data_IF_233359471222
#
_entry.id   IF_233359471222
#
_cell.length_a   1.000
_cell.length_b   1.000
_cell.length_c   1.000
_cell.angle_alpha   90.00
_cell.angle_beta   90.00
_cell.angle_gamma   90.00
#
_symmetry.space_group_name_H-M   'P 1'
#
loop_
_entity.id
_entity.type
_entity.pdbx_description
1 polymer ?
#
# COMPACT_ATOMS: atom_id res chain seq x y z
N UNK A 1 -35.89 27.44 3.55
CA UNK A 1 -34.67 26.02 2.60
C UNK A 1 -33.62 26.60 3.45
N UNK A 2 -32.67 26.03 4.97
CA UNK A 2 -32.16 26.94 5.35
C UNK A 2 -30.36 25.63 4.92
N UNK A 3 -30.37 25.02 3.91
CA UNK A 3 -29.59 23.81 3.85
C UNK A 3 -28.22 24.28 3.81
N UNK A 4 -27.50 25.14 3.73
CA UNK A 4 -26.06 25.41 3.74
C UNK A 4 -25.71 26.49 4.99
N UNK A 5 -26.23 25.96 6.05
CA UNK A 5 -25.51 27.30 7.69
C UNK A 5 -24.14 26.08 7.99
N UNK A 6 -24.18 25.08 7.20
CA UNK A 6 -23.11 24.06 7.89
C UNK A 6 -21.47 24.77 7.56
N UNK A 7 -21.95 24.83 5.80
CA UNK A 7 -20.56 24.91 5.18
C UNK A 7 -20.18 26.35 4.70
N UNK A 8 -21.07 27.51 5.27
CA UNK A 8 -20.91 29.21 5.63
C UNK A 8 -20.35 28.95 6.96
N UNK A 9 -20.37 28.39 7.99
CA UNK A 9 -19.65 28.40 9.43
C UNK A 9 -18.16 27.71 8.98
N UNK A 10 -18.28 26.57 8.19
CA UNK A 10 -16.62 26.11 8.07
C UNK A 10 -15.76 27.06 7.37
N UNK A 11 -16.16 27.67 6.25
CA UNK A 11 -16.03 28.91 5.55
C UNK A 11 -15.57 30.09 5.97
N UNK A 12 -16.39 30.53 7.33
CA UNK A 12 -15.91 32.19 8.31
C UNK A 12 -15.03 31.35 9.09
N UNK A 13 -15.15 30.60 9.35
CA UNK A 13 -13.97 29.95 10.36
C UNK A 13 -12.56 29.49 10.15
N UNK A 14 -12.60 29.25 8.35
CA UNK A 14 -11.50 28.91 8.47
C UNK A 14 -11.08 27.64 8.10
N UNK A 15 -11.67 26.48 8.60
CA UNK A 15 -11.99 25.48 9.15
C UNK A 15 -11.53 24.57 7.83
N UNK A 16 -10.79 24.00 7.55
CA UNK A 16 -9.69 23.11 6.31
C UNK A 16 -10.57 21.56 6.87
N UNK A 17 -11.17 20.95 5.52
CA UNK A 17 -11.42 19.59 5.81
C UNK A 17 -9.94 19.00 6.13
N UNK A 18 -9.77 17.99 6.78
CA UNK A 18 -8.68 17.23 6.54
C UNK A 18 -9.24 15.98 6.74
N UNK A 19 -8.43 14.66 5.97
CA UNK A 19 -8.73 13.39 6.25
C UNK A 19 -7.61 12.57 6.30
N UNK A 20 -7.95 12.41 7.38
CA UNK A 20 -6.35 11.45 8.02
C UNK A 20 -6.31 10.38 6.95
N UNK A 21 -4.72 10.44 6.82
CA UNK A 21 -4.17 9.07 6.02
C UNK A 21 -4.67 7.93 7.23
N UNK A 22 -5.47 6.81 6.60
CA UNK A 22 -5.72 5.92 7.56
C UNK A 22 -4.05 5.17 8.14
N UNK A 23 -3.80 4.88 9.36
CA UNK A 23 -2.86 4.64 10.30
C UNK A 23 -1.72 3.56 9.28
N UNK A 24 -2.17 2.88 9.01
CA UNK A 24 -1.61 1.57 8.16
C UNK A 24 -1.00 1.99 6.70
N UNK A 25 -1.14 3.10 6.10
CA UNK A 25 -0.79 3.85 4.59
C UNK A 25 0.50 4.14 4.90
N UNK A 26 1.51 3.03 4.21
CA UNK A 26 3.30 3.30 4.00
C UNK A 26 3.89 3.69 2.46
N UNK A 27 4.21 4.54 2.43
CA UNK A 27 4.45 5.32 0.95
C UNK A 27 5.42 4.83 0.74
N UNK A 28 6.49 4.28 1.32
CA UNK A 28 7.67 3.33 1.12
C UNK A 28 7.82 2.22 1.62
N UNK A 29 8.33 1.17 1.26
CA UNK A 29 8.30 0.44 2.02
C UNK A 29 10.40 -0.10 1.22
N UNK A 30 11.05 -0.29 2.28
CA UNK A 30 11.61 -0.80 2.79
C UNK A 30 13.11 -1.85 1.74
N UNK A 31 13.70 -1.42 1.01
CA UNK A 31 13.69 -3.01 -0.06
C UNK A 31 13.40 -3.35 -1.02
N UNK A 32 11.94 -2.46 -1.28
CA UNK A 32 11.22 -2.76 -2.71
C UNK A 32 11.16 -1.30 -3.33
N UNK A 33 11.25 -1.26 -4.50
CA UNK A 33 10.87 -0.19 -5.27
C UNK A 33 9.70 -0.72 -6.32
N UNK A 34 8.79 0.66 -6.50
CA UNK A 34 7.42 0.20 -7.42
C UNK A 34 8.20 0.23 -8.78
N UNK A 35 7.86 -0.22 -9.59
CA UNK A 35 7.87 -0.35 -11.01
C UNK A 35 6.38 -0.07 -11.41
N UNK A 36 6.20 1.08 -12.76
CA UNK A 36 4.84 1.26 -13.13
C UNK A 36 4.68 0.72 -14.48
N UNK A 37 5.70 0.10 -15.17
CA UNK A 37 5.68 -0.02 -16.59
C UNK A 37 4.92 -1.90 -16.28
N UNK A 38 6.17 -2.69 -15.38
CA UNK A 38 5.24 -4.17 -14.89
C UNK A 38 4.41 -4.28 -13.94
N UNK A 39 3.62 -2.88 -13.28
CA UNK A 39 2.92 -3.26 -12.23
C UNK A 39 3.07 -4.08 -11.28
N UNK A 40 4.81 -4.02 -10.68
CA UNK A 40 4.99 -4.92 -9.93
C UNK A 40 5.82 -4.70 -9.13
N UNK A 41 6.31 -4.61 -7.85
CA UNK A 41 7.35 -4.62 -6.90
C UNK A 41 8.68 -5.43 -7.43
N UNK A 42 10.05 -4.59 -7.51
CA UNK A 42 11.11 -5.45 -7.30
C UNK A 42 11.64 -5.59 -6.16
N UNK A 43 12.37 -6.80 -5.63
CA UNK A 43 13.21 -6.35 -4.77
C UNK A 43 14.28 -6.53 -4.52
N UNK A 44 15.10 -6.78 -3.37
CA UNK A 44 16.28 -6.41 -3.28
C UNK A 44 17.56 -7.36 -4.30
N UNK A 45 16.48 -8.47 -4.31
CA UNK A 45 17.65 -9.66 -5.31
C UNK A 45 16.69 -9.37 -6.87
N UNK A 46 16.47 -8.26 -7.03
CA UNK A 46 16.16 -8.37 -8.28
C UNK A 46 14.88 -8.85 -9.28
N UNK A 47 14.00 -9.29 -8.18
CA UNK A 47 12.45 -10.39 -8.57
C UNK A 47 11.08 -9.67 -8.32
N UNK A 48 10.45 -9.69 -9.55
CA UNK A 48 9.67 -9.25 -9.44
C UNK A 48 8.51 -9.64 -8.80
N UNK A 49 7.62 -8.95 -8.23
CA UNK A 49 6.30 -9.01 -6.93
C UNK A 49 5.25 -8.79 -8.07
N UNK A 50 4.54 -9.73 -8.66
CA UNK A 50 3.40 -9.00 -9.88
C UNK A 50 2.51 -8.28 -8.96
N UNK A 51 1.56 -7.56 -9.47
CA UNK A 51 0.29 -7.41 -8.83
C UNK A 51 -0.94 -9.15 -9.13
N UNK A 52 -1.28 -9.15 -8.01
CA UNK A 52 -2.60 -10.35 -7.85
C UNK A 52 -3.57 -9.82 -7.59
N UNK A 53 -4.15 -8.88 -7.23
CA UNK A 53 -5.66 -8.18 -7.23
C UNK A 53 -5.58 -7.86 -6.10
N UNK A 54 -7.17 -7.40 -5.52
CA UNK A 54 -7.16 -6.47 -4.47
C UNK A 54 -8.32 -7.30 -3.17
N UNK A 55 -7.27 -7.21 -2.42
CA UNK A 55 -8.02 -7.96 -0.99
C UNK A 55 -9.14 -6.94 0.11
N UNK A 56 -9.69 -7.25 0.40
CA UNK A 56 -10.58 -6.10 1.54
C UNK A 56 -10.54 -6.98 2.86
N UNK A 57 -10.14 -5.80 3.32
CA UNK A 57 -9.90 -6.06 5.00
C UNK A 57 -10.37 -5.04 6.14
N UNK A 58 -11.15 -5.37 6.82
CA UNK A 58 -11.51 -4.62 8.12
C UNK A 58 -12.35 -3.46 6.50
N UNK A 59 -13.23 -3.26 5.61
CA UNK A 59 -13.43 -2.30 5.00
C UNK A 59 -12.08 -1.37 3.97
N UNK A 60 -11.06 -2.11 4.44
CA UNK A 60 -9.96 -1.52 3.28
C UNK A 60 -9.86 -2.71 2.11
N UNK A 61 -9.59 -1.50 0.63
CA UNK A 61 -9.21 -2.66 -0.46
C UNK A 61 -7.84 -2.35 0.27
N UNK A 62 -7.18 -3.40 -0.18
CA UNK A 62 -5.72 -3.70 -0.21
C UNK A 62 -4.75 -4.21 -1.73
N UNK A 63 -4.10 -3.86 -2.19
CA UNK A 63 -3.54 -4.08 -3.55
C UNK A 63 -2.50 -5.19 -3.38
N UNK A 64 -2.80 -6.59 -3.72
CA UNK A 64 -1.81 -7.86 -3.15
C UNK A 64 -1.09 -7.79 -4.39
N UNK A 65 0.67 -8.24 -3.78
CA UNK A 65 2.17 -8.49 -4.75
C UNK A 65 2.24 -9.40 -3.92
N UNK A 66 2.95 -10.18 -4.94
CA UNK A 66 3.94 -11.46 -4.61
C UNK A 66 4.63 -12.34 -5.64
N UNK A 67 5.66 -12.71 -4.96
CA UNK A 67 6.84 -13.22 -6.26
C UNK A 67 6.59 -14.49 -6.18
N UNK A 68 6.79 -15.53 -7.37
CA UNK A 68 6.93 -16.92 -7.42
C UNK A 68 7.72 -17.64 -6.28
N UNK A 69 7.17 -18.53 -5.97
CA UNK A 69 7.78 -19.76 -4.82
C UNK A 69 9.03 -19.92 -5.50
N UNK A 70 9.46 -20.37 -6.66
CA UNK A 70 10.96 -20.63 -7.30
C UNK A 70 11.36 -19.28 -6.97
N UNK A 71 11.33 -18.44 -6.85
CA UNK A 71 12.29 -16.79 -7.26
C UNK A 71 12.69 -16.80 -5.58
N UNK A 72 11.58 -16.91 -4.60
CA UNK A 72 12.25 -17.30 -3.28
C UNK A 72 12.89 -18.37 -2.52
N UNK A 73 12.52 -19.58 -3.78
CA UNK A 73 12.97 -20.53 -2.87
C UNK A 73 14.63 -21.27 -2.25
N UNK A 74 15.35 -20.78 -3.71
CA UNK A 74 17.04 -20.67 -3.60
C UNK A 74 17.50 -19.02 -3.12
N UNK A 75 16.87 -18.35 -2.72
CA UNK A 75 16.97 -16.78 -2.40
C UNK A 75 17.64 -16.77 -0.96
N UNK A 76 19.52 -16.25 -1.47
CA UNK A 76 19.98 -15.95 0.01
C UNK A 76 19.47 -15.18 1.07
N UNK A 77 18.70 -13.77 0.64
CA UNK A 77 17.82 -13.15 1.61
C UNK A 77 16.62 -14.13 1.84
N UNK A 78 16.20 -15.25 1.72
CA UNK A 78 14.69 -15.90 2.18
C UNK A 78 14.70 -15.32 3.84
N UNK A 79 15.38 -16.22 4.34
CA UNK A 79 15.32 -16.22 5.57
C UNK A 79 15.44 -14.80 6.68
N UNK A 80 16.28 -13.73 5.69
CA UNK A 80 16.01 -12.42 6.21
C UNK A 80 14.87 -11.82 5.53
N UNK A 81 14.38 -12.17 4.52
CA UNK A 81 13.49 -11.29 3.55
C UNK A 81 11.43 -11.61 4.03
N UNK A 82 11.39 -12.81 4.50
CA UNK A 82 10.11 -13.98 4.62
C UNK A 82 10.21 -14.65 6.37
N UNK A 83 11.15 -14.04 6.90
CA UNK A 83 11.16 -15.20 8.40
C UNK A 83 11.09 -16.73 8.06
N UNK A 84 10.47 -16.81 8.90
CA UNK A 84 9.84 -18.58 8.90
C UNK A 84 8.79 -18.83 8.24
N UNK A 85 8.05 -17.72 7.72
CA UNK A 85 6.94 -18.34 6.83
C UNK A 85 7.43 -18.68 5.91
N UNK A 86 6.20 -20.32 5.39
CA UNK A 86 6.91 -21.05 4.23
C UNK A 86 6.90 -20.33 2.77
#
# INVERSE_FOLDING_TARGET
MPEHRLLAFLEANKIKGFIALPGSYHPIREGFHYDATENAYVCRNEKLLYYHGIRMENGFATHYYHARVQDCKECPLKKACCGNKR
#
